data_IF_679569899090
#
_entry.id   IF_679569899090
#
_cell.length_a   1.000
_cell.length_b   1.000
_cell.length_c   1.000
_cell.angle_alpha   90.00
_cell.angle_beta   90.00
_cell.angle_gamma   90.00
#
_symmetry.space_group_name_H-M   'P 1'
#
loop_
_entity.id
_entity.type
_entity.pdbx_description
1 polymer ?
#
# COMPACT_ATOMS: atom_id res chain seq x y z
N UNK A 1 -4.29 7.43 -16.21
CA UNK A 1 -4.02 6.80 -14.93
C UNK A 1 -3.53 4.83 -15.18
N UNK A 2 -4.49 3.77 -15.53
CA UNK A 2 -4.28 2.89 -15.25
C UNK A 2 -2.86 1.99 -16.19
N UNK A 3 -2.59 2.66 -17.33
CA UNK A 3 -1.35 2.25 -17.57
C UNK A 3 -0.28 2.99 -17.17
N UNK A 4 -0.21 3.84 -16.53
CA UNK A 4 1.11 4.48 -15.36
C UNK A 4 0.71 3.28 -14.91
N UNK A 5 -0.19 2.90 -14.01
CA UNK A 5 -0.07 2.43 -12.89
C UNK A 5 0.67 0.14 -13.40
N UNK A 6 0.05 0.20 -14.39
CA UNK A 6 0.52 -1.13 -15.19
C UNK A 6 1.91 -0.79 -14.79
N UNK A 7 2.19 0.36 -15.78
CA UNK A 7 4.06 -0.01 -15.59
C UNK A 7 4.69 0.18 -15.24
N UNK A 8 4.39 1.06 -13.73
CA UNK A 8 4.87 0.84 -11.89
C UNK A 8 5.04 -0.35 -11.87
N UNK A 9 3.89 -1.24 -12.19
CA UNK A 9 3.43 -2.74 -11.39
C UNK A 9 4.73 -3.57 -12.23
N UNK A 10 4.29 -3.83 -13.54
CA UNK A 10 5.56 -4.70 -14.42
C UNK A 10 7.15 -4.00 -14.43
N UNK A 11 7.45 -2.96 -14.12
CA UNK A 11 8.41 -2.61 -14.29
C UNK A 11 9.34 -2.29 -12.87
N UNK A 12 8.40 -2.02 -11.89
CA UNK A 12 9.16 -1.95 -10.39
C UNK A 12 8.85 -3.30 -9.57
N UNK A 13 6.92 -2.83 -9.27
CA UNK A 13 6.90 -3.63 -7.92
C UNK A 13 7.73 -5.02 -8.42
N UNK A 14 6.98 -5.84 -9.30
CA UNK A 14 7.03 -7.25 -9.92
C UNK A 14 8.26 -7.59 -9.58
N UNK A 15 9.24 -7.00 -10.09
CA UNK A 15 10.97 -7.76 -10.10
C UNK A 15 11.13 -7.39 -8.78
N UNK A 16 10.82 -6.65 -8.25
CA UNK A 16 11.18 -6.89 -5.94
C UNK A 16 11.02 -7.71 -5.90
N UNK A 17 9.61 -8.34 -5.89
CA UNK A 17 8.97 -9.42 -5.65
C UNK A 17 9.49 -11.13 -5.83
N UNK A 18 9.82 -10.80 -7.12
CA UNK A 18 10.39 -11.74 -8.10
C UNK A 18 12.40 -12.50 -7.81
N UNK A 19 13.01 -10.90 -7.34
CA UNK A 19 13.94 -11.01 -7.25
C UNK A 19 14.32 -11.86 -5.46
N UNK A 20 13.59 -11.56 -4.70
CA UNK A 20 13.64 -11.62 -3.33
C UNK A 20 13.71 -13.43 -3.43
N UNK A 21 15.23 -14.38 -3.59
CA UNK A 21 15.06 -15.55 -3.30
C UNK A 21 15.46 -15.73 -1.73
N UNK A 22 14.90 -16.38 -0.60
CA UNK A 22 14.93 -17.24 0.53
C UNK A 22 15.44 -16.65 2.08
N UNK A 23 15.05 -15.42 2.01
CA UNK A 23 14.66 -15.07 3.46
C UNK A 23 13.39 -13.94 3.54
N UNK A 24 11.99 -15.71 3.22
CA UNK A 24 11.05 -15.11 3.26
C UNK A 24 10.09 -14.20 4.55
N UNK A 25 10.61 -13.71 5.49
CA UNK A 25 10.05 -12.72 6.57
C UNK A 25 10.54 -11.42 6.71
N UNK A 26 11.54 -11.02 5.88
CA UNK A 26 12.18 -9.66 6.34
C UNK A 26 11.55 -8.62 5.03
N UNK A 27 11.29 -8.89 4.19
CA UNK A 27 11.58 -8.34 2.74
C UNK A 27 10.05 -7.16 2.38
N UNK A 28 9.85 -6.24 3.53
CA UNK A 28 8.88 -5.03 3.33
C UNK A 28 9.26 -4.29 2.31
N UNK A 29 8.06 -3.48 1.39
CA UNK A 29 7.76 -2.98 0.09
C UNK A 29 6.60 -1.86 0.54
N UNK A 30 7.81 -0.71 0.71
CA UNK A 30 6.35 0.73 0.66
C UNK A 30 5.95 1.75 -0.31
N UNK A 31 4.80 1.81 -0.88
CA UNK A 31 4.34 2.56 -2.13
C UNK A 31 3.46 3.65 -1.54
N UNK A 32 4.20 4.82 -1.54
CA UNK A 32 3.77 5.92 -1.16
C UNK A 32 3.14 6.87 -2.38
N UNK A 33 1.82 6.74 -2.85
CA UNK A 33 1.32 7.47 -3.75
C UNK A 33 -0.13 8.21 -3.21
N UNK A 34 -1.16 8.67 -4.16
CA UNK A 34 -2.31 9.49 -4.28
C UNK A 34 -3.40 8.69 -4.10
N UNK A 35 -4.73 9.44 -3.65
CA UNK A 35 -5.90 8.22 -3.31
C UNK A 35 -6.75 8.32 -5.12
N UNK A 36 -6.24 8.83 -5.56
CA UNK A 36 -6.52 8.40 -7.40
C UNK A 36 -5.55 7.37 -8.27
N UNK A 37 -4.25 7.42 -7.69
CA UNK A 37 -3.11 6.30 -8.38
C UNK A 37 -3.51 5.10 -7.22
N UNK A 38 -3.78 4.75 -6.12
CA UNK A 38 -3.79 3.43 -5.69
C UNK A 38 -4.80 2.73 -5.90
N UNK A 39 -5.90 2.88 -6.42
CA UNK A 39 -6.97 2.36 -6.42
C UNK A 39 -6.85 2.02 -7.71
N UNK A 40 -6.31 2.19 -8.73
CA UNK A 40 -6.03 1.54 -9.79
C UNK A 40 -4.57 0.87 -9.81
N UNK A 41 -3.60 1.33 -9.37
CA UNK A 41 -2.70 0.05 -8.94
C UNK A 41 -2.55 -1.14 -8.18
N UNK A 42 -3.68 -1.23 -7.37
CA UNK A 42 -4.30 -2.49 -6.29
C UNK A 42 -5.29 -3.29 -7.51
N UNK A 43 -5.98 -2.14 -8.75
CA UNK A 43 -6.72 -3.15 -9.69
C UNK A 43 -5.70 -3.85 -10.72
N UNK A 44 -4.68 -3.09 -11.32
CA UNK A 44 -4.09 -3.92 -11.56
C UNK A 44 -2.86 -5.35 -11.14
N UNK A 45 -2.91 -5.00 -9.63
CA UNK A 45 -2.13 -6.25 -8.74
C UNK A 45 -2.85 -7.24 -9.09
N UNK A 46 -4.72 -6.84 -8.77
CA UNK A 46 -5.35 -7.79 -8.91
C UNK A 46 -5.73 -8.94 -9.85
N UNK A 47 -5.27 -8.25 -10.80
CA UNK A 47 -5.48 -8.60 -12.16
C UNK A 47 -4.40 -10.10 -12.40
N UNK A 48 -2.98 -9.84 -12.07
CA UNK A 48 -2.18 -11.24 -11.32
C UNK A 48 -2.25 -12.17 -10.37
N UNK A 49 -3.61 -11.63 -9.53
CA UNK A 49 -3.75 -12.77 -8.12
C UNK A 49 -4.94 -13.34 -8.45
N UNK A 50 -4.96 -14.58 -9.10
CA UNK A 50 -6.35 -15.39 -9.34
C UNK A 50 -7.16 -15.16 -7.94
N UNK A 51 -8.39 -15.50 -8.38
CA UNK A 51 -9.66 -14.92 -7.18
C UNK A 51 -9.04 -16.01 -5.63
N UNK A 52 -9.12 -17.37 -6.26
CA UNK A 52 -8.93 -18.36 -5.26
C UNK A 52 -7.45 -18.45 -4.42
N UNK A 53 -6.62 -17.54 -5.11
CA UNK A 53 -5.44 -17.08 -4.12
C UNK A 53 -5.31 -15.78 -3.73
N UNK A 54 -6.55 -14.87 -3.33
CA UNK A 54 -7.14 -13.76 -2.63
C UNK A 54 -7.42 -14.09 -1.30
N UNK A 55 -6.36 -14.06 -0.33
CA UNK A 55 -7.50 -14.22 0.71
C UNK A 55 -7.23 -13.09 2.11
N UNK A 56 -8.45 -12.48 3.01
CA UNK A 56 -8.70 -12.03 3.36
C UNK A 56 -8.24 -12.33 5.35
N UNK A 57 -7.61 -11.17 6.32
CA UNK A 57 -7.22 -11.04 7.26
C UNK A 57 -8.96 -11.52 7.85
N UNK A 58 -8.64 -12.31 9.08
CA UNK A 58 -10.38 -12.29 9.60
C UNK A 58 -10.83 -10.98 10.33
N UNK A 59 -9.88 -10.56 11.09
CA UNK A 59 -10.36 -9.10 11.74
C UNK A 59 -10.79 -8.05 10.28
N UNK A 60 -10.46 -8.08 9.22
CA UNK A 60 -10.38 -7.13 8.24
C UNK A 60 -12.20 -7.69 7.78
N UNK A 61 -12.55 -9.26 7.52
CA UNK A 61 -14.01 -9.43 7.05
C UNK A 61 -15.01 -9.36 8.34
N UNK A 62 -14.91 -9.08 9.46
CA UNK A 62 -15.27 -8.45 10.55
C UNK A 62 -15.78 -7.13 10.41
N UNK A 63 -14.73 -6.71 10.44
CA UNK A 63 -14.64 -4.72 10.38
C UNK A 63 -15.05 -3.90 9.25
N UNK A 64 -14.52 -4.74 8.38
CA UNK A 64 -14.99 -3.78 6.86
C UNK A 64 -16.27 -3.86 5.91
N UNK A 65 -17.18 -2.97 6.27
CA UNK A 65 -18.53 -3.24 5.75
C UNK A 65 -18.86 -3.42 4.03
N UNK A 66 -19.34 -4.51 3.96
CA UNK A 66 -19.74 -4.74 2.64
C UNK A 66 -18.78 -5.89 1.49
N UNK A 67 -17.49 -6.41 2.63
CA UNK A 67 -16.67 -7.09 1.45
C UNK A 67 -17.37 -8.81 1.90
N UNK A 68 -17.37 -9.41 0.18
CA UNK A 68 -16.49 -10.53 0.21
C UNK A 68 -15.66 -10.17 -1.17
N UNK A 69 -14.53 -10.52 -1.55
CA UNK A 69 -13.63 -10.60 -2.52
C UNK A 69 -14.81 -10.01 -4.37
N UNK A 70 -13.97 -9.06 -4.55
CA UNK A 70 -12.91 -8.77 -4.68
C UNK A 70 -13.30 -7.05 -4.06
N UNK A 71 -12.34 -6.67 -2.71
CA UNK A 71 -12.01 -5.56 -2.49
C UNK A 71 -12.16 -4.62 -2.76
N UNK A 72 -12.80 -3.42 -3.15
CA UNK A 72 -12.17 -1.87 -3.85
C UNK A 72 -12.03 -1.02 -2.65
N UNK A 73 -10.70 -0.99 -2.38
CA UNK A 73 -10.48 0.01 -1.20
C UNK A 73 -10.38 1.12 -1.69
N UNK A 74 -10.75 2.37 -1.13
CA UNK A 74 -10.16 3.85 -0.51
C UNK A 74 -9.56 4.33 -0.19
N UNK A 75 -8.48 4.95 0.46
CA UNK A 75 -7.49 5.69 0.69
C UNK A 75 -7.93 7.38 1.25
N UNK A 76 -8.29 7.38 2.47
CA UNK A 76 -8.10 8.42 3.18
C UNK A 76 -6.38 8.86 3.41
N UNK A 77 -6.62 10.20 3.81
CA UNK A 77 -5.39 11.01 3.55
C UNK A 77 -5.04 9.92 4.62
N UNK A 78 -3.21 9.83 4.69
CA UNK A 78 -1.94 8.90 5.10
C UNK A 78 -2.79 7.28 5.55
N UNK A 79 -3.74 7.06 5.25
CA UNK A 79 -4.54 5.77 5.56
C UNK A 79 -3.42 4.55 4.21
N UNK A 80 -3.48 3.42 5.02
CA UNK A 80 -2.27 2.39 4.18
C UNK A 80 -3.56 1.20 4.19
N UNK A 81 -2.68 0.24 3.14
CA UNK A 81 -3.58 -1.25 2.89
C UNK A 81 -2.04 -2.19 3.06
N UNK A 82 -2.12 -3.01 3.97
CA UNK A 82 -1.18 -4.15 4.26
C UNK A 82 -1.90 -5.27 3.75
N UNK A 83 -0.50 -5.44 3.46
CA UNK A 83 -0.76 -7.39 2.22
C UNK A 83 0.27 -7.55 2.64
N UNK A 84 0.36 -9.15 2.63
CA UNK A 84 1.08 -10.53 1.88
C UNK A 84 1.16 -10.54 0.38
N UNK A 85 2.00 -10.40 -0.49
CA UNK A 85 2.48 -11.22 -1.79
C UNK A 85 3.07 -11.75 -2.02
N UNK A 86 3.26 -12.61 -2.67
CA UNK A 86 4.21 -13.84 -2.72
C UNK A 86 4.13 -14.55 -4.45
N UNK A 87 5.05 -15.00 -5.44
CA UNK A 87 4.90 -15.84 -6.67
C UNK A 87 3.78 -17.25 -6.04
N UNK A 88 3.21 -17.39 -7.00
CA UNK A 88 2.59 -18.34 -7.05
C UNK A 88 3.35 -19.85 -7.58
N UNK A 89 3.92 -20.50 -6.53
CA UNK A 89 4.44 -22.10 -7.10
C UNK A 89 3.97 -23.08 -7.91
N UNK A 90 2.33 -23.12 -7.98
CA UNK A 90 1.80 -23.59 -8.47
C UNK A 90 1.82 -23.29 -9.76
N UNK A 91 1.91 -21.73 -10.24
CA UNK A 91 2.25 -21.17 -11.88
C UNK A 91 3.29 -21.04 -12.06
N UNK A 92 4.42 -21.86 -11.46
CA UNK A 92 5.56 -21.58 -11.74
C UNK A 92 6.04 -19.82 -11.54
N UNK A 93 5.29 -18.82 -10.51
CA UNK A 93 6.00 -17.85 -10.26
C UNK A 93 5.29 -16.91 -11.48
N UNK A 94 4.21 -17.09 -12.39
CA UNK A 94 2.82 -16.73 -13.57
C UNK A 94 2.28 -15.57 -12.98
N UNK A 95 1.46 -16.16 -11.75
CA UNK A 95 0.46 -15.39 -11.09
C UNK A 95 1.30 -15.03 -9.50
N UNK A 96 0.16 -14.52 -8.74
CA UNK A 96 0.29 -14.31 -7.55
C UNK A 96 -0.33 -14.55 -6.40
N UNK A 97 -0.33 -15.04 -5.15
CA UNK A 97 -0.90 -15.02 -4.06
C UNK A 97 -0.67 -13.90 -3.15
N UNK A 98 -1.88 -13.66 -2.67
CA UNK A 98 -2.39 -12.20 -2.00
C UNK A 98 -3.26 -12.65 -0.48
N UNK A 99 -2.53 -12.18 0.27
CA UNK A 99 -3.41 -12.32 1.51
C UNK A 99 -3.16 -10.66 2.23
N UNK A 100 -4.76 -10.14 2.47
CA UNK A 100 -4.81 -8.64 2.59
C UNK A 100 -5.16 -8.89 4.11
N UNK A 101 -4.16 -8.14 4.87
CA UNK A 101 -4.15 -8.08 6.26
C UNK A 101 -5.33 -6.49 6.53
N UNK A 102 -4.83 -5.63 6.33
CA UNK A 102 -5.94 -4.11 6.70
C UNK A 102 -6.55 -3.42 5.47
N UNK A 103 -7.37 -2.68 5.11
CA UNK A 103 -7.42 -1.82 3.92
C UNK A 103 -8.00 -0.25 5.09
N UNK A 104 -7.31 0.99 4.37
CA UNK A 104 -7.76 2.09 4.87
C UNK A 104 -7.53 1.96 6.14
N UNK A 105 -6.04 1.80 6.62
CA UNK A 105 -6.10 1.79 8.06
C UNK A 105 -5.55 3.02 8.66
N UNK A 106 -6.09 3.71 9.59
CA UNK A 106 -5.56 4.83 10.43
C UNK A 106 -5.51 5.13 11.65
N UNK A 107 -5.26 3.75 12.39
CA UNK A 107 -4.61 3.64 13.55
C UNK A 107 -4.13 4.76 14.04
N UNK A 108 -3.29 4.76 13.51
CA UNK A 108 -1.79 5.38 13.63
C UNK A 108 -1.92 6.89 13.79
N UNK A 109 -3.14 6.93 13.30
CA UNK A 109 -3.90 8.52 13.45
C UNK A 109 -5.16 8.93 14.52
N UNK A 110 -5.21 7.87 15.43
CA UNK A 110 -6.40 7.74 16.43
C UNK A 110 -6.26 8.81 17.32
N UNK A 111 -4.64 9.15 18.00
CA UNK A 111 -4.38 10.29 18.87
C UNK A 111 -3.91 11.25 18.37
N UNK A 112 -3.95 11.50 16.93
CA UNK A 112 -3.33 12.87 16.34
C UNK A 112 -4.11 13.59 16.47
N UNK A 113 -3.75 14.81 17.49
CA UNK A 113 -4.60 15.62 16.98
C UNK A 113 -4.06 16.63 15.73
N UNK A 114 -5.59 16.58 14.89
CA UNK A 114 -5.26 17.00 13.59
C UNK A 114 -5.24 18.90 13.72
N UNK A 115 -4.02 19.36 13.23
CA UNK A 115 -4.30 21.17 13.04
C UNK A 115 -5.89 21.38 12.51
N UNK A 116 -6.38 22.15 12.82
CA UNK A 116 -7.43 22.49 11.92
C UNK A 116 -7.12 22.86 10.49
N UNK A 117 -7.75 22.95 9.79
CA UNK A 117 -7.56 23.24 8.29
C UNK A 117 -7.06 24.65 8.36
N UNK A 118 -6.81 25.21 6.71
CA UNK A 118 -5.84 26.16 6.83
C UNK A 118 -4.10 26.09 6.75
N UNK A 119 -3.53 25.02 6.56
CA UNK A 119 -1.99 24.72 6.33
C UNK A 119 -1.75 24.34 4.96
N UNK A 120 -2.51 23.83 4.21
CA UNK A 120 -2.30 24.13 2.70
C UNK A 120 -2.43 25.34 1.88
N UNK A 121 -3.12 26.19 2.83
CA UNK A 121 -3.00 27.65 2.67
C UNK A 121 -2.38 28.92 3.58
N UNK A 122 -1.99 27.93 4.35
CA UNK A 122 -0.84 28.88 5.38
C UNK A 122 0.17 29.32 4.22
N UNK A 123 0.43 30.97 4.46
CA UNK A 123 1.73 31.68 3.80
C UNK A 123 2.85 30.87 4.45
N UNK A 124 3.89 31.04 3.79
CA UNK A 124 5.56 30.22 4.15
C UNK A 124 6.00 30.97 4.74
N UNK A 125 6.42 29.77 5.96
CA UNK A 125 6.82 30.35 6.86
C UNK A 125 8.28 29.53 6.73
N UNK A 126 9.34 31.44 7.31
CA UNK A 126 10.50 30.75 6.92
C UNK A 126 10.97 30.07 8.27
N UNK A 127 10.59 29.88 9.16
CA UNK A 127 10.93 29.43 10.51
C UNK A 127 10.95 27.95 10.57
N UNK A 128 10.10 27.20 9.17
CA UNK A 128 9.48 26.26 9.46
C UNK A 128 11.15 24.98 8.67
N UNK A 129 11.59 24.56 9.40
CA UNK A 129 12.82 23.49 9.16
C UNK A 129 12.53 22.50 8.14
N UNK A 130 13.49 22.20 7.05
CA UNK A 130 13.45 20.73 6.78
C UNK A 130 13.45 19.58 7.54
N UNK A 131 12.41 18.11 6.68
CA UNK A 131 12.49 17.33 7.47
C UNK A 131 14.25 16.51 7.70
N UNK A 132 14.81 16.94 7.07
CA UNK A 132 15.70 16.80 6.84
C UNK A 132 16.82 17.21 8.85
N UNK A 133 16.34 18.11 9.03
CA UNK A 133 16.30 18.53 10.49
C UNK A 133 16.18 17.49 11.79
N UNK A 134 15.62 17.03 11.42
CA UNK A 134 14.74 16.09 12.43
C UNK A 134 15.52 14.58 12.29
N UNK A 135 16.05 14.32 11.21
CA UNK A 135 17.36 13.10 11.22
C UNK A 135 18.93 13.41 11.81
N UNK A 136 19.37 12.68 12.54
CA UNK A 136 20.83 13.23 12.82
C UNK A 136 21.52 12.67 11.45
N UNK A 137 22.53 13.12 10.86
CA UNK A 137 23.49 13.49 9.94
C UNK A 137 24.03 12.28 10.44
N UNK A 138 23.84 11.15 9.54
CA UNK A 138 24.96 9.92 9.40
C UNK A 138 26.50 10.15 8.95
N UNK A 139 27.17 10.14 10.04
CA UNK A 139 28.69 10.63 9.99
C UNK A 139 28.95 8.92 8.97
#
# INVERSE_FOLDING_TARGET
>A
MRARARRFLDEMLLPLLRLRRSRAEDDVVVVVAHGLFLPKLYACLLERVPWQSLTLDQELLMSYPGAPPPLQPWWSNTAYLECTVMPDATTGGRALRMHVLRVNCTTHLKYLTRTRGGIGSAPHDARQRTIDSYFEKRM
#
